data_IF_240390272022
#
_entry.id   IF_240390272022
#
_cell.length_a   1.000
_cell.length_b   1.000
_cell.length_c   1.000
_cell.angle_alpha   90.00
_cell.angle_beta   90.00
_cell.angle_gamma   90.00
#
_symmetry.space_group_name_H-M   'P 1'
#
loop_
_entity.id
_entity.type
_entity.pdbx_description
1 polymer ?
#
# COMPACT_ATOMS: atom_id res chain seq x y z
N UNK A 1 -16.83 3.63 -24.92
CA UNK A 1 -16.22 2.63 -23.54
C UNK A 1 -17.01 2.50 -22.77
N UNK A 2 -16.79 1.28 -21.95
CA UNK A 2 -17.96 0.00 -21.48
C UNK A 2 -18.02 0.94 -19.55
N UNK A 3 -18.89 1.21 -19.17
CA UNK A 3 -19.08 2.02 -17.63
C UNK A 3 -18.58 1.38 -17.05
N UNK A 4 -17.98 1.65 -15.78
CA UNK A 4 -16.93 1.10 -15.02
C UNK A 4 -17.95 0.29 -13.66
N UNK A 5 -17.51 -1.46 -13.58
CA UNK A 5 -18.69 -2.55 -13.15
C UNK A 5 -18.36 -2.42 -11.97
N UNK A 6 -19.38 -2.54 -11.15
CA UNK A 6 -19.25 -2.83 -9.59
C UNK A 6 -18.34 -3.85 -9.45
N UNK A 7 -17.80 -4.59 -10.09
CA UNK A 7 -16.84 -5.69 -10.03
C UNK A 7 -15.35 -5.13 -10.09
N UNK A 8 -15.40 -4.16 -10.96
CA UNK A 8 -14.53 -3.75 -10.67
C UNK A 8 -13.57 -2.66 -9.70
N UNK A 9 -14.91 -1.58 -9.14
CA UNK A 9 -14.64 -0.86 -7.93
C UNK A 9 -14.65 -1.83 -6.74
N UNK A 10 -14.78 -3.07 -6.74
CA UNK A 10 -14.27 -4.16 -5.43
C UNK A 10 -13.44 -4.64 -5.32
N UNK A 11 -13.09 -5.05 -7.16
CA UNK A 11 -11.95 -5.51 -7.27
C UNK A 11 -10.64 -4.43 -6.83
N UNK A 12 -10.59 -2.85 -7.22
CA UNK A 12 -9.85 -2.06 -6.66
C UNK A 12 -9.61 -1.99 -5.23
N UNK A 13 -11.21 -2.28 -4.69
CA UNK A 13 -11.11 -1.74 -3.08
C UNK A 13 -10.26 -3.03 -2.62
N UNK A 14 -10.45 -4.18 -2.67
CA UNK A 14 -9.90 -4.96 -2.45
C UNK A 14 -8.59 -5.34 -2.65
N UNK A 15 -7.61 -4.90 -3.65
CA UNK A 15 -6.09 -4.49 -4.10
C UNK A 15 -5.77 -3.60 -2.65
N UNK A 16 -6.29 -2.48 -1.81
CA UNK A 16 -6.02 -1.24 -0.75
C UNK A 16 -6.46 -2.56 0.35
N UNK A 17 -7.06 -3.08 0.61
CA UNK A 17 -7.75 -3.84 1.64
C UNK A 17 -6.59 -4.75 2.08
N UNK A 18 -6.20 -5.65 0.92
CA UNK A 18 -5.48 -7.20 0.97
C UNK A 18 -3.94 -6.43 1.22
N UNK A 19 -3.55 -5.15 0.86
CA UNK A 19 -2.17 -4.70 0.45
C UNK A 19 -2.53 -4.25 1.94
N UNK A 20 -3.11 -3.89 2.99
CA UNK A 20 -2.37 -3.05 4.37
C UNK A 20 -2.73 -4.01 5.01
N UNK A 21 -3.69 -5.08 5.23
CA UNK A 21 -3.73 -6.44 5.72
C UNK A 21 -2.52 -7.32 5.66
N UNK A 22 -1.98 -7.28 4.68
CA UNK A 22 -0.49 -8.23 4.21
C UNK A 22 0.46 -7.76 4.75
N UNK A 23 0.83 -6.37 4.56
CA UNK A 23 2.02 -5.66 5.38
C UNK A 23 1.98 -5.30 6.64
N UNK A 24 0.62 -5.15 7.16
CA UNK A 24 0.68 -5.31 8.57
C UNK A 24 0.78 -6.92 9.22
N UNK A 25 0.63 -7.75 8.39
CA UNK A 25 0.69 -9.29 8.73
C UNK A 25 2.43 -9.31 8.43
N UNK A 26 2.97 -8.95 7.98
CA UNK A 26 4.11 -9.10 7.62
C UNK A 26 4.26 -10.17 6.58
N UNK A 27 3.14 -10.55 5.76
CA UNK A 27 3.07 -11.21 4.34
C UNK A 27 3.70 -10.79 3.28
N UNK A 28 4.37 -11.15 2.98
CA UNK A 28 6.07 -10.23 2.18
C UNK A 28 4.97 -10.77 0.56
N UNK A 29 4.50 -12.39 0.26
CA UNK A 29 4.22 -12.84 -1.24
C UNK A 29 2.89 -12.34 -1.38
N UNK A 30 2.32 -12.14 -0.41
CA UNK A 30 0.54 -11.47 -0.45
C UNK A 30 0.96 -9.97 -0.47
N UNK A 31 1.88 -9.25 0.22
CA UNK A 31 2.24 -7.97 -0.62
C UNK A 31 2.36 -7.77 -2.30
N UNK A 32 3.68 -8.75 -2.43
CA UNK A 32 4.03 -8.73 -3.92
C UNK A 32 2.96 -8.60 -4.85
N UNK A 33 1.72 -10.09 -4.90
CA UNK A 33 0.43 -10.63 -5.12
C UNK A 33 -0.23 -9.43 -5.71
N UNK A 34 -0.40 -7.82 -5.16
CA UNK A 34 -0.83 -6.82 -4.91
C UNK A 34 -0.43 -6.30 -6.28
N UNK A 35 0.72 -6.04 -7.01
CA UNK A 35 1.41 -4.91 -7.58
C UNK A 35 1.91 -6.09 -9.16
N UNK A 36 1.63 -5.11 -10.17
CA UNK A 36 1.74 -5.71 -11.15
C UNK A 36 3.63 -6.25 -11.21
N UNK A 37 4.23 -6.51 -12.29
CA UNK A 37 5.37 -7.26 -12.34
C UNK A 37 6.38 -6.27 -12.26
N UNK A 38 6.17 -5.08 -12.87
CA UNK A 38 6.85 -3.98 -13.35
C UNK A 38 6.51 -2.56 -12.55
N UNK A 39 5.42 -2.85 -11.65
CA UNK A 39 5.17 -1.87 -10.51
C UNK A 39 6.77 -1.32 -9.78
N UNK A 40 5.48 -0.14 -9.51
CA UNK A 40 6.94 1.06 -8.71
C UNK A 40 5.90 1.60 -7.75
N UNK A 41 7.13 1.50 -6.26
CA UNK A 41 6.54 1.63 -5.20
C UNK A 41 7.26 2.96 -4.70
N UNK A 42 6.84 3.93 -3.90
CA UNK A 42 7.12 4.93 -3.21
C UNK A 42 6.82 4.71 -1.97
N UNK A 43 7.81 4.64 -0.64
CA UNK A 43 7.06 4.70 0.76
C UNK A 43 8.27 6.06 1.28
N UNK A 44 7.50 7.04 1.85
CA UNK A 44 8.20 8.16 2.60
C UNK A 44 9.30 7.69 3.51
N UNK A 45 9.65 6.65 3.92
CA UNK A 45 10.38 6.40 5.13
C UNK A 45 11.45 5.15 4.52
N UNK A 46 11.34 4.01 3.57
CA UNK A 46 12.29 3.22 3.18
C UNK A 46 12.69 3.96 1.58
N UNK A 47 11.96 4.46 0.40
CA UNK A 47 12.47 5.31 -0.05
C UNK A 47 11.48 4.58 -1.46
N UNK A 48 12.56 4.40 -2.80
CA UNK A 48 11.63 3.66 -3.48
C UNK A 48 12.60 2.66 -4.05
N UNK A 49 11.06 1.84 -4.87
CA UNK A 49 11.33 0.50 -5.24
C UNK A 49 10.65 0.03 -6.28
N UNK A 50 11.50 -1.02 -7.32
CA UNK A 50 11.01 -1.18 -8.69
C UNK A 50 10.62 -2.79 -8.97
N UNK A 51 9.74 -2.77 -9.54
CA UNK A 51 9.21 -4.00 -9.93
C UNK A 51 8.95 -5.16 -8.59
N UNK A 52 8.18 -6.31 -8.76
CA UNK A 52 8.11 -7.38 -7.76
C UNK A 52 9.35 -7.61 -6.93
N UNK A 53 11.13 -7.77 -7.59
CA UNK A 53 11.88 -7.73 -6.64
C UNK A 53 12.07 -6.43 -5.38
N UNK A 54 11.75 -5.29 -6.31
CA UNK A 54 11.59 -3.96 -5.27
C UNK A 54 10.86 -3.87 -3.79
N UNK A 55 9.51 -4.71 -4.59
CA UNK A 55 8.15 -4.44 -3.66
C UNK A 55 8.35 -5.51 -2.74
N UNK A 56 9.21 -6.50 -3.00
CA UNK A 56 9.85 -7.66 -2.06
C UNK A 56 10.22 -7.37 -0.90
N UNK A 57 11.22 -6.84 -1.64
CA UNK A 57 12.44 -5.74 -0.19
C UNK A 57 11.85 -5.00 0.41
N UNK A 58 10.82 -4.24 -0.02
CA UNK A 58 9.82 -3.08 0.51
C UNK A 58 9.36 -3.97 1.72
N UNK A 59 8.72 -5.51 1.66
CA UNK A 59 8.05 -5.66 2.53
C UNK A 59 8.75 -6.59 3.22
N UNK A 60 10.00 -7.20 3.11
CA UNK A 60 10.67 -8.27 3.65
C UNK A 60 11.49 -6.88 4.73
N UNK A 61 11.62 -5.35 4.42
CA UNK A 61 12.00 -4.65 5.49
C UNK A 61 11.15 -4.22 6.29
N UNK A 62 9.82 -4.28 6.41
CA UNK A 62 8.53 -3.52 6.87
C UNK A 62 8.75 -4.66 7.86
N UNK A 63 8.74 -6.59 7.44
CA UNK A 63 7.94 -7.23 8.05
C UNK A 63 9.51 -7.49 9.42
N UNK A 64 10.50 -7.19 8.70
CA UNK A 64 11.78 -6.93 9.90
C UNK A 64 11.67 -6.34 10.92
N UNK A 65 11.53 -5.13 10.72
CA UNK A 65 10.76 -3.43 11.59
C UNK A 65 9.90 -4.00 12.96
N UNK A 66 8.63 -4.89 12.29
CA UNK A 66 8.00 -5.57 13.15
C UNK A 66 8.43 -6.85 14.23
N UNK A 67 9.25 -7.82 13.35
CA UNK A 67 10.04 -8.94 14.47
C UNK A 67 10.98 -8.60 15.26
N UNK A 68 11.62 -7.84 14.59
CA UNK A 68 13.40 -7.74 15.75
C UNK A 68 13.06 -6.05 16.34
N UNK A 69 12.17 -5.31 15.55
CA UNK A 69 12.13 -3.65 16.52
C UNK A 69 11.01 -3.77 17.06
N UNK A 70 9.98 -4.68 17.39
CA UNK A 70 8.94 -4.86 18.21
C UNK A 70 7.94 -4.21 17.75
N UNK A 71 7.66 -3.69 16.43
CA UNK A 71 6.67 -2.98 15.68
C UNK A 71 5.95 -3.45 15.26
N UNK A 72 4.32 -2.89 16.12
CA UNK A 72 2.67 -3.18 14.91
C UNK A 72 2.62 -1.78 14.47
N UNK A 73 2.88 -2.07 13.27
CA UNK A 73 1.79 -1.01 12.06
C UNK A 73 0.34 -1.47 12.17
N UNK A 74 -0.86 -0.45 12.23
CA UNK A 74 -1.86 -0.57 11.54
C UNK A 74 -2.67 0.49 10.50
N UNK A 75 -2.45 0.14 9.47
CA UNK A 75 -2.73 0.25 8.74
C UNK A 75 -4.28 1.16 8.06
N UNK A 76 -5.04 2.30 8.29
CA UNK A 76 -6.24 2.32 8.12
C UNK A 76 -6.22 3.49 6.98
N UNK A 77 -7.49 2.89 6.20
CA UNK A 77 -7.40 3.30 4.80
C UNK A 77 -8.77 3.72 4.67
N UNK A 78 -9.05 5.09 3.76
CA UNK A 78 -10.69 5.60 4.16
C UNK A 78 -10.63 6.92 2.91
N UNK A 79 -11.67 6.86 2.76
CA UNK A 79 -12.29 7.72 1.42
C UNK A 79 -11.78 7.64 -0.07
N UNK A 80 -11.36 6.48 -0.31
CA UNK A 80 -10.87 5.51 -1.17
C UNK A 80 -12.13 6.05 -2.57
N UNK A 81 -11.41 7.06 -3.15
CA UNK A 81 -11.98 7.86 -4.81
C UNK A 81 -11.17 6.98 -5.63
N UNK A 82 -11.69 6.08 -6.81
CA UNK A 82 -11.45 5.47 -8.33
C UNK A 82 -11.70 5.91 -9.28
N UNK A 83 -10.94 6.67 -10.07
CA UNK A 83 -11.32 6.76 -11.80
C UNK A 83 -11.17 5.45 -12.34
N UNK A 84 -12.00 4.84 -13.04
CA UNK A 84 -11.83 3.60 -14.04
C UNK A 84 -11.78 4.32 -15.49
N UNK A 85 -10.86 3.66 -16.43
CA UNK A 85 -10.97 3.68 -17.96
C UNK A 85 -10.23 2.43 -18.52
N UNK A 86 -11.46 1.48 -18.91
CA UNK A 86 -11.43 -0.07 -19.57
C UNK A 86 -10.38 -0.64 -17.99
N UNK A 87 -9.14 -0.97 -18.49
CA UNK A 87 -8.13 -1.95 -17.84
C UNK A 87 -7.32 -1.26 -16.81
N UNK A 88 -7.13 0.27 -16.92
CA UNK A 88 -6.80 1.16 -16.17
C UNK A 88 -7.87 1.70 -14.95
N UNK A 89 -6.51 2.38 -13.55
CA UNK A 89 -7.73 3.25 -13.10
C UNK A 89 -6.31 4.08 -12.38
N UNK A 90 -7.08 5.25 -11.90
CA UNK A 90 -6.42 6.31 -10.65
C UNK A 90 -7.29 6.00 -9.31
N UNK A 91 -6.56 6.07 -8.31
CA UNK A 91 -7.27 5.74 -7.26
C UNK A 91 -6.37 6.55 -5.97
N UNK A 92 -7.08 7.49 -4.91
CA UNK A 92 -6.87 8.07 -4.10
C UNK A 92 -7.17 7.66 -2.68
N UNK A 93 -6.89 7.87 -1.96
CA UNK A 93 -7.38 7.52 -0.76
C UNK A 93 -6.32 7.86 0.91
N UNK A 94 -7.07 8.17 1.64
CA UNK A 94 -6.42 8.59 3.13
C UNK A 94 -5.73 7.65 3.71
N UNK A 95 -4.99 7.80 4.40
CA UNK A 95 -3.92 6.73 5.03
C UNK A 95 -3.72 7.31 6.65
N UNK A 96 -4.03 6.64 7.42
CA UNK A 96 -3.41 6.95 8.73
C UNK A 96 -2.84 5.55 9.46
N UNK A 97 -1.52 5.65 9.97
CA UNK A 97 -0.84 4.85 10.22
C UNK A 97 -0.59 5.05 11.72
N UNK A 98 -1.15 3.91 12.45
CA UNK A 98 -0.69 3.96 13.36
C UNK A 98 0.49 2.87 14.04
N UNK A 99 1.65 3.20 14.84
CA UNK A 99 2.70 2.51 15.13
C UNK A 99 2.36 2.45 17.13
N UNK A 100 2.45 1.09 17.15
CA UNK A 100 2.89 0.17 18.49
C UNK A 100 4.01 -0.43 18.62
N UNK A 101 4.81 0.25 19.71
CA UNK A 101 5.92 0.18 20.46
C UNK A 101 6.16 0.19 21.76
N UNK A 102 6.75 -0.57 22.65
CA UNK A 102 6.83 -0.46 23.50
C UNK A 102 5.63 -0.60 24.77
N UNK A 103 4.31 -0.87 24.54
CA UNK A 103 3.05 -0.73 25.18
C UNK A 103 2.53 0.79 24.34
N UNK A 104 3.65 1.43 23.96
CA UNK A 104 2.77 2.96 23.70
C UNK A 104 2.53 2.94 21.78
N UNK A 105 1.27 3.41 22.22
CA UNK A 105 0.49 3.46 20.51
C UNK A 105 0.31 5.23 20.12
N UNK A 106 1.12 5.35 18.89
CA UNK A 106 0.93 6.73 18.57
C UNK A 106 0.35 6.67 17.21
N UNK A 107 -0.08 8.00 16.44
CA UNK A 107 -1.07 7.90 15.16
C UNK A 107 0.68 8.75 14.33
N UNK A 108 1.09 8.39 13.39
CA UNK A 108 2.52 8.66 12.21
C UNK A 108 1.60 10.12 11.49
N UNK A 109 2.56 10.91 10.91
CA UNK A 109 1.82 11.83 9.86
C UNK A 109 0.89 11.30 8.85
N UNK A 110 -0.40 11.70 8.84
CA UNK A 110 -1.44 11.26 8.23
C UNK A 110 -0.61 11.56 6.66
N UNK A 111 -0.88 10.81 5.66
CA UNK A 111 -1.07 11.29 4.35
C UNK A 111 -2.21 10.77 3.22
N UNK A 112 -2.13 10.22 2.32
CA UNK A 112 -2.41 9.74 1.24
C UNK A 112 -1.81 9.05 0.16
N UNK A 113 -3.01 7.24 -0.35
CA UNK A 113 -2.05 6.81 -1.17
C UNK A 113 -2.39 7.64 -2.46
N UNK A 114 -1.90 7.83 -3.56
CA UNK A 114 -2.11 8.22 -4.49
C UNK A 114 -1.55 7.05 -5.55
N UNK A 115 -2.15 6.14 -6.36
CA UNK A 115 -1.81 5.10 -6.87
C UNK A 115 -2.45 4.94 -8.41
N UNK A 116 -1.94 4.59 -9.25
CA UNK A 116 -2.47 4.04 -11.02
C UNK A 116 -2.45 2.35 -10.75
N UNK A 117 -3.53 1.65 -11.09
CA UNK A 117 -4.22 0.44 -11.07
C UNK A 117 -4.11 -0.34 -12.56
N UNK A 118 -3.67 -1.07 -12.81
CA UNK A 118 -3.96 -1.78 -14.02
C UNK A 118 -4.67 -3.66 -13.74
N UNK A 119 -5.68 -3.24 -15.00
CA UNK A 119 -6.31 -5.03 -14.68
C UNK A 119 -5.04 -5.90 -15.12
N UNK A 120 -5.25 -7.40 -14.96
CA UNK A 120 -4.44 -8.21 -15.58
C UNK A 120 -4.89 -9.63 -14.75
N UNK A 121 -5.27 -10.25 -16.38
CA UNK A 121 -5.48 -11.37 -16.09
C UNK A 121 -7.01 -11.43 -15.21
N UNK A 122 -8.01 -10.16 -15.33
CA UNK A 122 -8.98 -9.99 -15.21
C UNK A 122 -8.94 -10.03 -13.20
N UNK A 123 -7.61 -9.49 -12.78
CA UNK A 123 -7.33 -9.01 -11.22
C UNK A 123 -6.58 -7.60 -11.87
N UNK A 124 -7.03 -6.72 -11.05
CA UNK A 124 -6.62 -5.34 -10.23
C UNK A 124 -5.34 -5.60 -9.37
N UNK A 125 -4.45 -4.71 -9.79
CA UNK A 125 -2.84 -4.58 -9.35
C UNK A 125 -2.58 -3.22 -9.12
N UNK A 126 -1.91 -2.92 -8.21
CA UNK A 126 -1.29 -2.01 -7.99
C UNK A 126 0.02 -1.24 -9.58
N UNK A 127 -0.03 -0.29 -10.16
CA UNK A 127 1.06 -0.36 -11.47
C UNK A 127 1.85 0.90 -10.53
N UNK A 128 1.60 1.58 -9.99
CA UNK A 128 2.41 2.72 -9.51
C UNK A 128 1.55 2.96 -7.74
N UNK A 129 2.18 3.00 -6.71
CA UNK A 129 1.66 3.18 -5.22
C UNK A 129 2.66 4.23 -4.68
N UNK A 130 1.92 5.54 -4.61
CA UNK A 130 2.81 6.37 -3.80
C UNK A 130 2.41 6.92 -2.72
N UNK A 131 3.00 7.12 -1.36
CA UNK A 131 2.35 7.88 -0.58
C UNK A 131 2.45 9.45 -0.31
N UNK A 132 1.99 10.26 0.16
CA UNK A 132 1.83 11.73 -0.12
C UNK A 132 1.34 11.97 1.58
N UNK A 133 2.79 11.81 2.20
CA UNK A 133 2.38 12.61 3.90
C UNK A 133 2.06 13.84 4.30
N UNK A 134 1.41 14.71 4.76
CA UNK A 134 0.79 15.82 5.02
C UNK A 134 1.88 16.69 5.39
N UNK A 135 3.16 16.12 6.03
CA UNK A 135 4.39 16.38 6.73
C UNK A 135 5.52 14.95 6.80
N UNK A 136 6.35 15.51 6.39
CA UNK A 136 8.12 14.70 6.60
C UNK A 136 7.90 14.15 8.59
N UNK A 137 8.27 12.83 8.38
CA UNK A 137 7.94 12.31 9.77
C UNK A 137 9.34 11.23 9.40
N UNK A 138 10.16 10.71 11.19
CA UNK A 138 11.07 10.08 11.11
C UNK A 138 10.65 8.66 12.18
N UNK A 139 10.77 7.60 11.57
CA UNK A 139 10.47 6.55 12.57
C UNK A 139 12.27 5.95 13.46
N UNK A 140 12.04 5.92 14.42
CA UNK A 140 13.42 5.33 15.11
C UNK A 140 13.94 4.07 14.73
N UNK A 141 15.06 3.69 14.05
CA UNK A 141 15.32 2.05 13.87
C UNK A 141 15.12 1.73 12.31
N UNK A 142 14.73 3.05 11.62
CA UNK A 142 14.25 2.44 10.50
C UNK A 142 15.42 3.39 9.59
#
# INVERSE_FOLDING_TARGET
>A
MTAPSMEDWFGINNVFIRYANSLDRGDVEAVVECFSEDASLESPVLGKFSGHAGVRDFAARTARLKREGGTQFRHVVSNLAIEIEGDRAHAICYLLDFMTRDGKTELLSPGEYDCTLRKTDGRWRFERRLVAMDRPFRVDGI
#
